data_IF_200203757441
#
_entry.id   IF_200203757441
#
_cell.length_a   1.000
_cell.length_b   1.000
_cell.length_c   1.000
_cell.angle_alpha   90.00
_cell.angle_beta   90.00
_cell.angle_gamma   90.00
#
_symmetry.space_group_name_H-M   'P 1'
#
loop_
_entity.id
_entity.type
_entity.pdbx_description
1 polymer ?
#
# COMPACT_ATOMS: atom_id res chain seq x y z
N UNK A 1 12.28 38.24 21.76
CA UNK A 1 11.50 36.73 22.20
C UNK A 1 12.06 36.77 23.90
N UNK A 2 10.55 35.89 23.80
CA UNK A 2 10.48 35.99 25.58
C UNK A 2 11.15 34.57 25.53
N UNK A 3 12.00 34.83 26.26
CA UNK A 3 12.47 33.64 27.05
C UNK A 3 11.91 32.36 27.97
N UNK A 4 10.75 33.17 28.48
CA UNK A 4 10.22 32.18 29.71
C UNK A 4 8.51 31.70 29.15
N UNK A 5 8.28 31.59 28.14
CA UNK A 5 7.02 31.46 26.87
C UNK A 5 7.32 29.20 26.46
N UNK A 6 6.50 28.53 27.08
CA UNK A 6 6.37 27.12 26.98
C UNK A 6 5.64 27.22 25.22
N UNK A 7 6.23 26.13 24.82
CA UNK A 7 5.71 25.76 23.32
C UNK A 7 4.41 25.29 23.53
N UNK A 8 3.85 25.19 24.55
CA UNK A 8 1.99 25.20 24.32
C UNK A 8 1.49 26.28 24.63
N UNK A 9 1.79 27.25 25.51
CA UNK A 9 1.98 28.69 25.75
C UNK A 9 1.73 29.56 24.59
N UNK A 10 3.09 29.15 23.67
CA UNK A 10 3.28 29.57 22.26
C UNK A 10 1.58 29.09 21.37
N UNK A 11 2.06 27.55 21.29
CA UNK A 11 0.64 26.92 20.39
C UNK A 11 -0.71 27.57 20.94
N UNK A 12 -0.88 27.84 21.75
CA UNK A 12 -2.47 27.82 22.53
C UNK A 12 -2.86 29.32 22.02
N UNK A 13 -1.86 30.53 21.94
CA UNK A 13 -2.16 31.96 21.95
C UNK A 13 -2.10 32.13 20.08
N UNK A 14 -1.02 30.89 19.81
CA UNK A 14 -1.33 31.36 17.86
C UNK A 14 -2.25 30.83 17.48
N UNK A 15 -2.92 29.98 17.68
CA UNK A 15 -3.94 29.00 17.13
C UNK A 15 -5.57 29.45 17.12
N UNK A 16 -5.26 30.67 17.95
CA UNK A 16 -7.21 30.63 18.71
C UNK A 16 -7.73 31.29 17.42
N UNK A 17 -9.12 30.55 18.01
CA UNK A 17 -10.19 30.72 16.74
C UNK A 17 -10.79 31.83 16.27
N UNK A 18 -10.23 32.90 17.08
CA UNK A 18 -11.08 34.54 16.96
C UNK A 18 -10.45 35.19 15.96
N UNK A 19 -9.41 35.17 15.61
CA UNK A 19 -8.92 35.61 14.38
C UNK A 19 -8.65 34.94 12.59
N UNK A 20 -8.72 35.91 11.85
CA UNK A 20 -8.46 35.16 10.57
C UNK A 20 -7.79 35.29 10.00
N UNK A 21 -6.79 34.65 10.26
CA UNK A 21 -5.01 34.80 10.13
C UNK A 21 -4.57 33.22 9.61
N UNK A 22 -4.69 33.20 8.58
CA UNK A 22 -4.60 32.39 7.55
C UNK A 22 -2.71 31.92 7.75
N UNK A 23 -1.90 32.93 7.71
CA UNK A 23 -0.51 32.80 8.43
C UNK A 23 -0.15 32.34 9.24
N UNK A 24 -0.83 31.86 10.36
CA UNK A 24 -0.31 31.47 11.33
C UNK A 24 -0.87 30.06 11.87
N UNK A 25 -1.93 29.26 10.87
CA UNK A 25 -1.57 28.07 10.68
C UNK A 25 -1.47 27.80 9.86
N UNK A 26 -0.51 28.79 8.58
CA UNK A 26 0.96 28.19 7.57
C UNK A 26 1.94 28.40 8.65
N UNK A 27 2.09 29.24 9.43
CA UNK A 27 3.28 29.10 10.43
C UNK A 27 3.56 27.76 11.18
N UNK A 28 2.45 27.63 11.54
CA UNK A 28 2.35 26.30 12.80
C UNK A 28 2.49 24.67 11.61
N UNK A 29 2.21 24.77 10.67
CA UNK A 29 2.15 23.54 9.79
C UNK A 29 4.12 23.56 9.48
N UNK A 30 4.35 25.00 8.71
CA UNK A 30 5.91 24.76 8.62
C UNK A 30 6.53 24.24 9.58
N UNK A 31 6.16 24.94 11.03
CA UNK A 31 7.13 24.20 12.58
C UNK A 31 6.94 22.95 12.41
N UNK A 32 5.92 21.79 12.36
CA UNK A 32 5.13 21.01 12.26
C UNK A 32 6.35 19.71 10.95
N UNK A 33 6.11 20.60 10.01
CA UNK A 33 7.33 19.53 9.25
C UNK A 33 8.30 19.75 9.12
N UNK A 34 9.29 20.91 10.09
CA UNK A 34 10.86 20.97 9.90
C UNK A 34 10.89 20.33 11.32
N UNK A 35 10.14 19.51 11.69
CA UNK A 35 10.43 18.53 12.88
C UNK A 35 10.10 17.22 12.88
N UNK A 36 8.98 16.79 11.67
CA UNK A 36 8.91 15.51 11.04
C UNK A 36 8.42 15.83 9.85
N UNK A 37 8.94 14.62 8.76
CA UNK A 37 8.33 14.15 7.50
C UNK A 37 7.30 13.30 7.67
N UNK A 38 5.98 13.75 7.06
CA UNK A 38 4.67 13.16 7.65
C UNK A 38 5.10 11.78 6.64
N UNK A 39 6.00 11.65 5.58
CA UNK A 39 6.05 10.84 4.75
C UNK A 39 6.50 9.76 4.96
N UNK A 40 7.10 10.00 6.35
CA UNK A 40 7.48 8.75 7.25
C UNK A 40 6.59 8.09 7.68
N UNK A 41 5.43 8.27 7.83
CA UNK A 41 4.24 8.05 8.74
C UNK A 41 2.63 7.54 7.83
N UNK A 42 2.84 7.99 6.96
CA UNK A 42 1.64 7.65 6.25
C UNK A 42 2.16 6.87 4.91
N UNK A 43 1.16 5.84 4.89
CA UNK A 43 1.56 5.24 3.73
C UNK A 43 0.76 6.14 2.73
N UNK A 44 1.28 6.25 1.50
CA UNK A 44 0.98 6.77 -0.02
C UNK A 44 0.26 6.38 -0.87
N UNK A 45 -0.61 5.96 -1.07
CA UNK A 45 -1.80 5.09 -1.94
C UNK A 45 -2.00 5.12 -3.65
N UNK A 46 -1.34 4.13 -4.33
CA UNK A 46 -1.86 4.95 -5.83
C UNK A 46 -3.11 4.61 -5.99
N UNK A 47 -3.79 5.96 -6.85
CA UNK A 47 -5.12 6.10 -7.18
C UNK A 47 -5.60 4.93 -7.84
N UNK A 48 -4.73 4.43 -8.85
CA UNK A 48 -4.84 2.98 -9.71
C UNK A 48 -5.04 1.49 -9.01
N UNK A 49 -6.00 1.15 -8.91
CA UNK A 49 -6.38 -0.23 -7.92
C UNK A 49 -6.71 -1.26 -8.89
N UNK A 50 -6.35 -1.15 -10.24
CA UNK A 50 -6.82 -2.57 -11.12
C UNK A 50 -5.93 -2.09 -12.14
N UNK A 51 -5.36 -3.62 -12.54
CA UNK A 51 -4.71 -3.83 -13.51
C UNK A 51 -5.64 -4.16 -14.70
N UNK A 52 -5.35 -4.44 -16.10
CA UNK A 52 -6.01 -3.86 -17.28
C UNK A 52 -6.20 -5.47 -17.53
N UNK A 53 -7.05 -5.72 -18.49
CA UNK A 53 -7.52 -7.39 -19.13
C UNK A 53 -5.88 -7.45 -19.60
N UNK A 54 -5.43 -6.73 -20.46
CA UNK A 54 -4.14 -6.81 -21.56
C UNK A 54 -3.26 -7.16 -20.33
N UNK A 55 -2.72 -6.36 -19.26
CA UNK A 55 -1.83 -6.45 -18.65
C UNK A 55 -2.19 -7.57 -17.82
N UNK A 56 -2.70 -8.32 -17.54
CA UNK A 56 -3.26 -9.59 -16.43
C UNK A 56 -2.56 -10.82 -17.50
N UNK A 57 -2.95 -10.32 -19.27
CA UNK A 57 -2.77 -11.85 -20.37
C UNK A 57 -1.83 -11.72 -20.03
N UNK A 58 -0.89 -11.09 -20.46
CA UNK A 58 0.60 -10.36 -21.08
C UNK A 58 1.43 -11.00 -19.64
N UNK A 59 0.84 -10.81 -18.46
CA UNK A 59 1.84 -11.20 -17.14
C UNK A 59 1.43 -13.06 -17.16
N UNK A 60 0.43 -13.54 -17.45
CA UNK A 60 0.21 -14.64 -17.46
C UNK A 60 0.77 -15.62 -18.56
N UNK A 61 1.34 -14.84 -19.82
CA UNK A 61 2.03 -15.82 -20.82
C UNK A 61 3.48 -15.28 -20.23
N UNK A 62 3.70 -14.50 -19.78
CA UNK A 62 5.18 -14.29 -18.98
C UNK A 62 5.52 -14.82 -17.96
N UNK A 63 4.35 -15.74 -17.13
CA UNK A 63 4.53 -16.80 -16.24
C UNK A 63 4.22 -18.01 -16.67
N UNK A 64 4.29 -18.08 -17.75
CA UNK A 64 3.81 -19.58 -18.51
C UNK A 64 2.68 -20.10 -18.28
N UNK A 65 1.50 -19.56 -18.28
CA UNK A 65 0.32 -20.03 -17.71
C UNK A 65 0.29 -20.38 -16.53
N UNK A 66 1.05 -20.24 -15.59
CA UNK A 66 0.85 -20.91 -14.37
C UNK A 66 0.67 -19.84 -13.31
N UNK A 67 -0.27 -20.57 -11.84
CA UNK A 67 -0.30 -19.58 -11.09
C UNK A 67 0.83 -19.01 -10.43
N UNK A 68 0.83 -17.97 -9.76
CA UNK A 68 2.37 -17.72 -8.97
C UNK A 68 2.32 -18.09 -7.57
N UNK A 69 1.22 -18.54 -6.95
CA UNK A 69 1.07 -19.46 -5.55
C UNK A 69 1.53 -20.81 -5.49
N UNK A 70 0.98 -21.92 -6.60
CA UNK A 70 1.39 -23.10 -6.55
C UNK A 70 2.06 -23.82 -8.11
N UNK A 71 2.28 -22.39 -8.61
CA UNK A 71 2.63 -23.13 -10.12
C UNK A 71 1.84 -24.37 -10.79
N UNK A 72 0.45 -23.93 -10.46
CA UNK A 72 -0.27 -24.98 -11.26
C UNK A 72 -0.82 -24.05 -12.51
N UNK A 73 -1.21 -25.40 -13.65
CA UNK A 73 -1.86 -24.61 -14.74
C UNK A 73 -3.05 -23.67 -14.11
N UNK A 74 -2.83 -22.29 -14.88
CA UNK A 74 -3.67 -21.23 -14.99
C UNK A 74 -4.57 -20.98 -16.34
N UNK A 75 -5.79 -20.49 -16.68
CA UNK A 75 -6.49 -20.33 -17.44
C UNK A 75 -6.90 -18.80 -17.53
N UNK A 76 -6.63 -18.43 -18.48
CA UNK A 76 -7.04 -16.64 -18.18
C UNK A 76 -8.67 -16.29 -17.93
N UNK A 77 -9.66 -17.12 -18.01
CA UNK A 77 -10.77 -17.39 -17.15
C UNK A 77 -10.87 -17.27 -15.72
N UNK A 78 -9.81 -17.81 -14.98
CA UNK A 78 -9.72 -17.69 -13.54
C UNK A 78 -8.68 -17.19 -12.85
N UNK A 79 -7.85 -16.67 -13.98
CA UNK A 79 -6.64 -15.92 -14.00
C UNK A 79 -6.97 -13.94 -13.23
N UNK A 80 -6.58 -13.40 -12.67
CA UNK A 80 -6.58 -11.97 -11.56
C UNK A 80 -5.49 -11.71 -11.17
N UNK A 81 -5.22 -10.54 -11.57
CA UNK A 81 -4.55 -9.87 -11.59
C UNK A 81 -4.23 -9.42 -9.71
N UNK A 82 -3.00 -10.02 -9.36
CA UNK A 82 -2.72 -9.22 -7.63
C UNK A 82 -1.16 -8.75 -7.55
N UNK A 83 -1.14 -7.71 -6.76
CA UNK A 83 -0.14 -6.77 -5.98
C UNK A 83 0.85 -8.00 -5.43
N UNK A 84 2.10 -7.80 -5.77
CA UNK A 84 2.98 -8.61 -4.92
C UNK A 84 3.12 -7.91 -3.39
N UNK A 85 3.33 -6.70 -3.24
CA UNK A 85 3.02 -6.00 -2.63
C UNK A 85 1.96 -5.44 -2.35
N UNK A 86 1.12 -5.55 -0.77
CA UNK A 86 -0.88 -5.02 -1.01
C UNK A 86 -0.34 -3.75 -0.66
N UNK A 87 -1.90 -3.22 -1.81
CA UNK A 87 -1.76 -1.70 -2.17
C UNK A 87 -1.94 -0.96 -0.68
N UNK A 88 -2.98 -2.02 0.28
CA UNK A 88 -2.75 -1.46 1.53
C UNK A 88 -1.14 -0.88 2.31
N UNK A 89 0.03 -1.27 1.75
CA UNK A 89 1.02 -1.00 2.18
C UNK A 89 1.73 -0.44 1.31
N UNK A 90 1.16 0.47 0.38
CA UNK A 90 1.97 1.25 -0.52
C UNK A 90 2.17 0.75 -2.03
N UNK A 91 1.73 -0.61 -2.45
CA UNK A 91 2.04 -1.36 -3.23
C UNK A 91 1.48 -0.36 -4.41
N UNK A 92 2.52 0.11 -5.47
CA UNK A 92 1.87 0.80 -6.64
C UNK A 92 1.61 -0.63 -8.01
N UNK A 93 0.66 0.22 -8.34
CA UNK A 93 -0.58 -0.56 -9.86
C UNK A 93 0.84 -0.63 -11.20
N UNK A 94 2.09 -0.89 -10.86
CA UNK A 94 3.17 -1.54 -11.65
C UNK A 94 3.07 -2.84 -12.43
N UNK A 95 3.97 -2.83 -13.24
CA UNK A 95 4.14 -4.30 -13.74
C UNK A 95 4.76 -4.99 -13.34
N UNK A 96 6.24 -4.34 -12.59
CA UNK A 96 6.99 -5.04 -11.43
C UNK A 96 6.45 -5.72 -10.28
N UNK A 97 5.47 -5.06 -10.01
CA UNK A 97 4.08 -5.35 -8.59
C UNK A 97 3.23 -6.57 -9.26
N UNK A 98 2.87 -6.38 -10.51
CA UNK A 98 2.06 -7.24 -10.77
C UNK A 98 2.43 -8.88 -10.86
N UNK A 99 1.52 -10.09 -10.37
CA UNK A 99 1.28 -11.12 -10.46
C UNK A 99 0.32 -11.74 -10.98
N UNK A 100 -0.21 -12.53 -11.54
CA UNK A 100 -1.34 -13.36 -11.68
C UNK A 100 -1.19 -14.93 -11.05
N UNK A 101 -2.83 -14.69 -10.25
CA UNK A 101 -3.11 -15.97 -9.06
C UNK A 101 -4.50 -16.24 -10.11
N UNK A 102 -5.09 -17.26 -9.29
CA UNK A 102 -6.10 -17.96 -9.69
C UNK A 102 -7.27 -17.09 -8.89
N UNK A 103 -8.78 -17.13 -9.09
CA UNK A 103 -9.51 -16.39 -8.13
C UNK A 103 -9.96 -17.38 -6.92
N UNK A 104 -9.13 -18.56 -6.82
CA UNK A 104 -9.18 -19.26 -5.26
C UNK A 104 -8.57 -18.57 -4.24
N UNK A 105 -7.17 -18.70 -5.35
CA UNK A 105 -5.90 -18.08 -4.05
C UNK A 105 -6.26 -16.59 -3.81
N UNK A 106 -6.72 -15.92 -4.89
CA UNK A 106 -6.81 -14.06 -4.69
C UNK A 106 -8.21 -13.89 -2.94
N UNK A 107 -8.73 -15.28 -3.63
CA UNK A 107 -9.83 -15.05 -2.45
C UNK A 107 -9.55 -15.44 -0.93
N UNK A 108 -8.95 -16.50 -0.87
CA UNK A 108 -7.96 -17.31 0.15
C UNK A 108 -7.09 -15.83 0.95
N UNK A 109 -6.08 -15.65 0.09
CA UNK A 109 -5.28 -14.36 0.96
C UNK A 109 -5.62 -13.62 1.20
N UNK A 110 -6.92 -12.47 0.79
CA UNK A 110 -7.33 -11.68 1.39
C UNK A 110 -6.85 -10.08 0.85
N UNK A 111 -6.53 -9.45 2.06
CA UNK A 111 -5.46 -8.35 2.14
C UNK A 111 -3.61 -8.65 2.71
N UNK A 112 -3.79 -9.63 2.37
CA UNK A 112 -2.14 -10.53 2.79
C UNK A 112 -1.19 -10.30 1.58
N UNK A 113 0.04 -9.97 1.72
CA UNK A 113 0.85 -9.77 0.63
C UNK A 113 1.18 -11.36 0.20
N UNK A 114 1.36 -11.26 -1.34
CA UNK A 114 1.41 -12.46 -2.22
C UNK A 114 2.44 -13.17 -1.56
N UNK A 115 3.44 -13.13 -1.37
CA UNK A 115 4.64 -13.55 -1.09
C UNK A 115 4.51 -13.90 0.42
N UNK A 116 3.95 -13.56 1.35
CA UNK A 116 3.29 -14.16 2.37
C UNK A 116 2.52 -15.12 2.78
N UNK A 117 1.75 -15.07 1.89
CA UNK A 117 0.34 -16.31 1.54
C UNK A 117 1.02 -17.36 0.70
N UNK A 118 1.92 -17.12 -0.47
CA UNK A 118 2.81 -17.96 -1.10
C UNK A 118 3.79 -19.31 0.33
N UNK A 119 4.17 -18.63 1.19
CA UNK A 119 4.87 -18.99 1.94
C UNK A 119 3.82 -19.98 2.78
N UNK A 120 3.24 -19.53 3.45
CA UNK A 120 1.77 -20.01 4.27
C UNK A 120 1.16 -21.28 3.47
N UNK A 121 0.90 -21.05 2.29
CA UNK A 121 0.30 -22.57 1.33
C UNK A 121 1.65 -23.29 1.32
N UNK A 122 2.99 -23.27 1.04
CA UNK A 122 3.56 -24.07 0.63
C UNK A 122 3.89 -24.70 2.03
N UNK A 123 4.03 -23.89 3.09
CA UNK A 123 4.26 -24.82 4.69
C UNK A 123 3.36 -25.78 5.26
N UNK A 124 1.80 -25.30 4.62
CA UNK A 124 0.43 -26.19 5.23
C UNK A 124 0.61 -27.41 4.34
N UNK A 125 1.09 -27.07 2.88
CA UNK A 125 1.03 -28.42 1.91
C UNK A 125 2.06 -28.97 1.98
N UNK A 126 3.85 -28.83 2.70
CA UNK A 126 4.62 -29.88 3.02
C UNK A 126 4.28 -30.43 4.29
N UNK A 127 3.15 -30.21 4.84
CA UNK A 127 2.83 -30.98 6.63
C UNK A 127 2.13 -32.11 5.92
N UNK A 128 1.05 -31.95 4.61
CA UNK A 128 0.51 -32.78 4.51
C UNK A 128 0.82 -34.19 3.63
N UNK A 129 2.28 -33.93 3.06
CA UNK A 129 2.89 -35.09 2.39
C UNK A 129 3.57 -35.55 3.17
#
# INVERSE_FOLDING_TARGET
YDSDRTVGEAFGGYLSFDRPEDWKHQATIDWFLEEFDPLNYITVKDPKRCYTAKQIEDRLIEQDWKDYIDGRPLKLEDAVGAHKIAHTKGGKTSLDNLVVISSEHNGAMGSTDVETYKQWYNRSNRKAS
#
